data_IF_957750347996
#
_entry.id   IF_957750347996
#
_cell.length_a   1.000
_cell.length_b   1.000
_cell.length_c   1.000
_cell.angle_alpha   90.00
_cell.angle_beta   90.00
_cell.angle_gamma   90.00
#
_symmetry.space_group_name_H-M   'P 1'
#
loop_
_entity.id
_entity.type
_entity.pdbx_description
1 polymer ?
#
# COMPACT_ATOMS: atom_id res chain seq x y z
N UNK A 1 -15.92 -7.32 11.77
CA UNK A 1 -14.84 -7.68 12.43
C UNK A 1 -13.03 -8.34 11.70
N UNK A 2 -13.16 -9.40 10.28
CA UNK A 2 -12.06 -9.24 10.14
C UNK A 2 -11.04 -8.89 9.39
N UNK A 3 -12.02 -8.05 8.01
CA UNK A 3 -11.62 -6.87 7.44
C UNK A 3 -10.59 -5.77 8.24
N UNK A 4 -11.33 -5.71 9.55
CA UNK A 4 -10.88 -4.79 9.99
C UNK A 4 -9.56 -4.93 11.16
N UNK A 5 -9.28 -6.48 11.84
CA UNK A 5 -8.07 -6.97 11.98
C UNK A 5 -6.99 -6.82 11.00
N UNK A 6 -7.46 -7.30 9.70
CA UNK A 6 -6.85 -7.51 8.68
C UNK A 6 -6.04 -6.12 7.87
N UNK A 7 -6.74 -4.92 8.32
CA UNK A 7 -6.62 -3.78 7.63
C UNK A 7 -5.24 -3.20 9.21
N UNK A 8 -5.50 -3.31 10.14
CA UNK A 8 -4.69 -2.52 11.58
C UNK A 8 -3.07 -3.73 11.21
N UNK A 9 -3.28 -5.22 10.64
CA UNK A 9 -2.05 -5.88 10.54
C UNK A 9 -1.37 -5.20 9.42
N UNK A 10 -1.81 -4.40 8.36
CA UNK A 10 -1.14 -4.13 7.74
C UNK A 10 -0.53 -2.82 7.65
N UNK A 11 -1.28 -2.26 8.89
CA UNK A 11 -0.94 -0.85 9.40
C UNK A 11 0.50 -0.46 9.68
N UNK A 12 0.22 -1.87 10.66
CA UNK A 12 1.35 -2.38 11.64
C UNK A 12 2.63 -3.16 11.15
N UNK A 13 2.72 -3.54 10.06
CA UNK A 13 3.73 -3.89 9.21
C UNK A 13 5.16 -2.91 8.64
N UNK A 14 6.21 -3.83 9.37
CA UNK A 14 7.23 -2.89 8.88
C UNK A 14 7.51 -3.23 7.54
N UNK A 15 6.94 -4.19 6.83
CA UNK A 15 7.19 -4.46 5.16
C UNK A 15 5.99 -3.72 4.51
N UNK A 16 6.46 -2.93 3.33
CA UNK A 16 5.27 -3.16 2.46
C UNK A 16 5.26 -3.54 1.07
N UNK A 17 4.11 -3.89 0.18
CA UNK A 17 4.51 -4.47 -1.56
C UNK A 17 4.38 -3.28 -1.85
N UNK A 18 5.93 -3.28 -2.71
CA UNK A 18 5.78 -2.11 -3.74
C UNK A 18 6.12 -3.02 -5.78
N UNK A 19 5.54 -2.47 -6.53
CA UNK A 19 5.83 -3.01 -7.46
C UNK A 19 7.09 -1.83 -8.73
N UNK A 20 7.42 -2.07 -9.69
CA UNK A 20 8.06 -1.38 -10.93
C UNK A 20 6.74 -1.04 -11.70
N UNK A 21 6.30 -0.24 -12.49
CA UNK A 21 5.29 0.03 -13.71
C UNK A 21 5.91 -0.11 -14.92
N UNK A 22 5.65 0.39 -15.79
CA UNK A 22 6.16 0.35 -17.13
C UNK A 22 6.93 1.44 -17.56
N UNK A 23 6.90 2.41 -17.06
CA UNK A 23 7.46 3.64 -17.10
C UNK A 23 8.54 3.47 -15.93
N UNK A 24 8.97 2.46 -15.46
CA UNK A 24 10.54 2.37 -14.21
C UNK A 24 10.16 3.26 -13.06
N UNK A 25 8.36 3.59 -12.92
CA UNK A 25 8.61 4.10 -11.46
C UNK A 25 8.45 3.43 -10.06
N UNK A 26 8.49 3.28 -9.35
CA UNK A 26 7.68 2.20 -8.14
C UNK A 26 6.90 2.80 -7.29
N UNK A 27 5.70 1.95 -7.34
CA UNK A 27 4.52 2.57 -6.62
C UNK A 27 4.26 1.41 -6.03
N UNK A 28 3.25 1.53 -4.70
CA UNK A 28 2.94 0.70 -3.89
C UNK A 28 1.95 0.03 -4.25
N UNK A 29 1.64 -1.44 -4.56
CA UNK A 29 0.60 -2.44 -4.44
C UNK A 29 -0.72 -1.87 -3.91
N UNK A 30 -1.76 -1.70 -4.76
CA UNK A 30 -3.20 -1.21 -4.62
C UNK A 30 -3.47 0.38 -4.64
N UNK A 31 -2.33 1.08 -4.98
CA UNK A 31 -2.52 2.80 -5.89
C UNK A 31 -3.41 2.43 -6.64
N UNK A 32 -3.34 1.49 -7.45
CA UNK A 32 -4.06 2.21 -8.75
C UNK A 32 -5.10 0.48 -8.98
N UNK A 33 -6.23 0.91 -10.05
CA UNK A 33 -6.79 -0.08 -10.39
C UNK A 33 -5.98 -1.64 -10.80
N UNK A 34 -6.83 -3.01 -10.45
CA UNK A 34 -5.91 -3.99 -10.92
C UNK A 34 -5.73 -4.40 -12.31
N UNK A 35 -6.52 -3.82 -12.84
CA UNK A 35 -6.58 -3.81 -15.00
C UNK A 35 -5.02 -3.38 -14.99
N UNK A 36 -4.83 -1.98 -14.73
CA UNK A 36 -3.92 -0.86 -14.83
C UNK A 36 -2.64 -1.97 -14.34
N UNK A 37 -2.36 -2.36 -12.79
CA UNK A 37 -1.52 -2.97 -12.28
C UNK A 37 -1.26 -4.33 -12.78
N UNK A 38 -1.95 -5.42 -13.38
CA UNK A 38 -1.68 -6.35 -14.21
C UNK A 38 -0.83 -5.95 -15.39
N UNK A 39 -1.18 -4.63 -16.60
CA UNK A 39 -0.95 -4.33 -17.15
C UNK A 39 0.56 -3.88 -17.41
N UNK A 40 0.55 -3.09 -16.58
CA UNK A 40 2.00 -2.43 -16.27
C UNK A 40 3.05 -2.63 -15.53
N UNK A 41 3.01 -3.75 -14.02
CA UNK A 41 4.07 -4.32 -13.29
C UNK A 41 5.09 -5.12 -13.86
N UNK A 42 5.90 -4.95 -13.60
CA UNK A 42 7.22 -5.39 -14.02
C UNK A 42 7.74 -6.22 -13.25
N UNK A 43 7.96 -5.81 -11.90
CA UNK A 43 8.45 -6.07 -10.77
C UNK A 43 7.82 -6.05 -9.91
N UNK A 44 7.71 -7.00 -8.66
CA UNK A 44 7.06 -7.04 -7.24
C UNK A 44 8.13 -7.02 -6.26
N UNK A 45 8.49 -6.40 -5.48
CA UNK A 45 9.64 -6.45 -4.20
C UNK A 45 8.30 -6.40 -2.65
N UNK A 46 9.03 -7.05 -2.06
CA UNK A 46 8.64 -6.32 -0.36
C UNK A 46 10.19 -5.98 0.01
N UNK A 47 9.18 -4.38 0.74
CA UNK A 47 10.40 -3.34 0.87
C UNK A 47 10.42 -3.12 2.46
N UNK A 48 11.23 -3.07 3.21
CA UNK A 48 10.73 -2.29 4.64
C UNK A 48 10.04 -0.31 4.60
N UNK A 49 9.35 -0.52 5.10
CA UNK A 49 8.76 0.49 5.03
C UNK A 49 9.53 1.94 5.42
N UNK A 50 10.51 2.09 6.39
CA UNK A 50 11.70 2.96 6.51
C UNK A 50 12.59 2.80 5.53
N UNK A 51 12.50 2.19 4.44
CA UNK A 51 12.80 2.19 2.89
C UNK A 51 12.60 2.94 1.48
N UNK A 52 11.20 2.43 1.90
CA UNK A 52 10.10 2.89 0.96
C UNK A 52 10.16 4.52 1.19
N UNK A 53 9.55 4.75 2.49
CA UNK A 53 9.91 6.41 2.79
C UNK A 53 10.76 7.44 2.11
N UNK A 54 11.83 6.88 1.70
CA UNK A 54 13.04 7.51 0.69
C UNK A 54 12.44 6.89 -0.92
N UNK A 55 11.38 6.46 -1.31
CA UNK A 55 10.98 6.45 -2.48
C UNK A 55 9.64 7.61 -2.56
N UNK A 56 9.20 8.20 -1.41
CA UNK A 56 8.27 8.53 -1.25
C UNK A 56 6.77 7.98 -1.01
N UNK A 57 6.89 6.51 -0.97
CA UNK A 57 5.87 5.28 -1.28
C UNK A 57 5.31 5.61 0.50
N UNK A 58 4.17 5.93 0.79
CA UNK A 58 3.18 6.12 1.80
C UNK A 58 2.00 5.63 1.55
N UNK A 59 1.44 4.71 2.46
CA UNK A 59 0.30 3.88 1.79
C UNK A 59 -0.61 5.19 2.25
N UNK A 60 -1.38 5.81 1.35
CA UNK A 60 -2.45 7.05 1.36
C UNK A 60 -3.58 6.39 1.74
N UNK A 61 -4.03 6.21 3.44
CA UNK A 61 -5.27 5.61 3.86
C UNK A 61 -5.00 5.52 5.50
N UNK A 62 -5.13 7.26 5.81
CA UNK A 62 -5.38 7.49 7.32
C UNK A 62 -6.51 6.74 7.68
N UNK A 63 -6.78 5.58 7.96
CA UNK A 63 -7.78 4.58 8.16
C UNK A 63 -8.00 5.58 9.44
N UNK A 64 -7.31 5.87 10.75
CA UNK A 64 -8.05 6.81 11.91
C UNK A 64 -9.18 7.95 11.48
N UNK A 65 -9.33 8.23 10.20
CA UNK A 65 -10.57 9.03 10.25
C UNK A 65 -11.43 8.54 9.46
N UNK A 66 -11.33 7.62 9.06
CA UNK A 66 -12.57 7.50 8.76
C UNK A 66 -13.47 5.86 9.84
N UNK A 67 -12.45 5.23 10.62
CA UNK A 67 -13.06 4.35 12.01
C UNK A 67 -13.22 5.23 13.06
N UNK A 68 -12.94 7.11 13.17
CA UNK A 68 -13.28 7.45 13.86
C UNK A 68 -15.00 8.19 13.67
N UNK A 69 -15.04 7.95 12.26
CA UNK A 69 -16.30 8.47 11.91
C UNK A 69 -17.47 6.99 11.65
N UNK A 70 -16.92 5.95 11.70
CA UNK A 70 -18.26 4.78 11.75
C UNK A 70 -18.13 4.85 13.47
N UNK A 71 -17.85 5.05 14.23
CA UNK A 71 -17.89 4.51 15.75
C UNK A 71 -19.04 5.59 16.45
N UNK A 72 -19.61 6.55 15.22
CA UNK A 72 -20.98 7.68 15.70
C UNK A 72 -22.15 6.59 14.83
#
# INVERSE_FOLDING_TARGET
>A
MLAVEALQNAEKSEHVPIYEDKDGDWMLVGDVPWEMFVESCKRLRIMKRADAKGFGLQPKGSLKGFIESVGK
#
